data_IF_740106899979
#
_entry.id   IF_740106899979
#
_cell.length_a   1.000
_cell.length_b   1.000
_cell.length_c   1.000
_cell.angle_alpha   90.00
_cell.angle_beta   90.00
_cell.angle_gamma   90.00
#
_symmetry.space_group_name_H-M   'P 1'
#
loop_
_entity.id
_entity.type
_entity.pdbx_description
1 polymer ?
#
# COMPACT_ATOMS: atom_id res chain seq x y z
N UNK A 1 15.44 4.02 26.82
CA UNK A 1 15.28 4.26 25.22
C UNK A 1 15.55 5.63 25.41
N UNK A 2 14.93 6.52 26.08
CA UNK A 2 15.50 8.05 26.34
C UNK A 2 16.62 8.26 26.68
N UNK A 3 17.55 7.42 27.82
CA UNK A 3 18.69 7.39 27.90
C UNK A 3 19.84 7.33 26.87
N UNK A 4 18.99 6.04 26.06
CA UNK A 4 20.17 6.29 24.81
C UNK A 4 19.86 7.35 23.71
N UNK A 5 18.82 7.74 23.65
CA UNK A 5 18.33 8.93 22.78
C UNK A 5 19.21 10.50 23.49
N UNK A 6 19.50 10.62 24.32
CA UNK A 6 19.99 11.62 25.01
C UNK A 6 21.57 11.32 24.79
N UNK A 7 21.94 10.05 25.03
CA UNK A 7 23.60 10.02 25.14
C UNK A 7 23.53 9.94 23.66
N UNK A 8 22.89 9.51 22.39
CA UNK A 8 23.45 10.16 20.81
C UNK A 8 23.34 11.90 21.09
N UNK A 9 21.98 12.21 21.23
CA UNK A 9 21.99 13.90 21.17
C UNK A 9 22.97 14.68 21.85
N UNK A 10 23.76 14.03 22.94
CA UNK A 10 25.17 15.09 23.23
C UNK A 10 26.02 14.51 22.85
N UNK A 11 26.31 13.76 21.60
CA UNK A 11 27.28 13.84 20.76
C UNK A 11 27.59 14.85 19.44
N UNK A 12 29.29 15.25 19.88
CA UNK A 12 29.09 16.78 19.10
C UNK A 12 29.37 16.55 17.52
N UNK A 13 29.30 14.90 16.91
CA UNK A 13 29.37 14.44 15.69
C UNK A 13 27.78 14.18 15.38
N UNK A 14 26.91 14.54 16.07
CA UNK A 14 25.35 14.23 15.76
C UNK A 14 24.39 15.76 15.98
N UNK A 15 24.66 16.48 14.76
CA UNK A 15 23.82 16.97 14.84
C UNK A 15 22.39 16.91 14.38
N UNK A 16 21.81 16.99 15.23
CA UNK A 16 19.86 17.55 15.42
C UNK A 16 20.05 18.71 13.81
N UNK A 17 19.63 17.29 13.05
CA UNK A 17 18.88 18.66 11.98
C UNK A 17 17.80 19.07 12.72
N UNK A 18 16.96 20.00 12.85
CA UNK A 18 15.59 20.37 13.21
C UNK A 18 15.01 20.40 11.56
N UNK A 19 14.38 18.55 11.60
CA UNK A 19 13.73 18.30 10.77
C UNK A 19 12.56 19.67 10.23
N UNK A 20 12.43 19.86 8.97
CA UNK A 20 11.77 20.83 8.83
C UNK A 20 10.74 20.06 8.73
N UNK A 21 9.53 20.95 9.66
CA UNK A 21 7.70 20.49 9.36
C UNK A 21 7.38 19.91 8.27
N UNK A 22 6.51 19.00 7.97
CA UNK A 22 5.75 18.46 7.14
C UNK A 22 5.56 19.75 6.00
N UNK A 23 4.59 20.53 6.60
CA UNK A 23 3.79 22.10 6.22
C UNK A 23 5.21 22.39 5.47
N UNK A 24 6.74 22.78 5.83
CA UNK A 24 7.68 23.13 4.94
C UNK A 24 8.29 22.18 3.64
N UNK A 25 8.10 21.45 4.38
CA UNK A 25 8.91 20.58 3.15
C UNK A 25 7.60 20.06 1.99
N UNK A 26 6.26 19.98 2.06
CA UNK A 26 4.90 20.70 1.78
C UNK A 26 5.39 21.81 0.62
N UNK A 27 5.54 22.92 1.18
CA UNK A 27 5.86 24.22 1.03
C UNK A 27 6.99 23.80 -0.34
N UNK A 28 8.03 23.36 0.13
CA UNK A 28 9.13 22.59 -0.70
C UNK A 28 8.99 22.10 -2.39
N UNK A 29 8.16 21.24 -1.79
CA UNK A 29 7.57 20.26 -2.83
C UNK A 29 6.68 21.48 -3.74
N UNK A 30 5.80 21.81 -3.26
CA UNK A 30 4.80 22.53 -4.02
C UNK A 30 5.44 23.85 -4.98
N UNK A 31 6.44 24.47 -4.54
CA UNK A 31 7.69 25.16 -5.14
C UNK A 31 8.43 24.85 -6.27
N UNK A 32 8.51 23.71 -6.31
CA UNK A 32 9.40 22.45 -6.77
C UNK A 32 10.85 22.72 -6.58
N UNK A 33 10.71 23.04 -5.33
CA UNK A 33 12.45 22.98 -4.87
C UNK A 33 12.60 21.05 -4.44
N UNK A 34 11.83 20.31 -3.96
CA UNK A 34 12.19 18.99 -4.08
C UNK A 34 11.41 18.27 -4.48
N UNK A 35 11.98 17.29 -5.21
CA UNK A 35 11.84 16.08 -6.86
C UNK A 35 10.78 15.32 -5.85
N UNK A 36 9.59 15.06 -6.46
CA UNK A 36 8.60 14.14 -6.44
C UNK A 36 8.60 13.19 -5.38
N UNK A 37 9.84 12.23 -5.51
CA UNK A 37 10.58 10.66 -4.98
C UNK A 37 10.84 11.55 -3.77
N UNK A 38 11.78 12.51 -3.24
CA UNK A 38 12.39 13.04 -1.98
C UNK A 38 10.52 13.16 -1.12
N UNK A 39 9.91 14.15 -1.45
CA UNK A 39 8.51 14.42 -0.76
C UNK A 39 7.94 13.05 -0.73
N UNK A 40 7.83 11.83 -1.86
CA UNK A 40 7.37 10.60 -1.14
C UNK A 40 7.90 9.92 -0.52
N UNK A 41 8.97 10.41 -0.29
CA UNK A 41 9.76 9.73 1.41
C UNK A 41 9.99 10.07 2.52
N UNK A 42 9.20 11.74 1.99
CA UNK A 42 9.19 12.42 3.74
C UNK A 42 7.67 12.03 4.07
N UNK A 43 6.29 11.87 3.03
CA UNK A 43 5.27 11.32 3.23
C UNK A 43 5.22 10.51 4.11
N UNK A 44 6.26 9.44 3.47
CA UNK A 44 5.91 8.06 3.75
C UNK A 44 6.52 8.29 5.38
N UNK A 45 7.88 8.65 5.59
CA UNK A 45 8.35 8.79 6.96
C UNK A 45 7.46 9.09 8.20
N UNK A 46 6.71 10.32 7.57
CA UNK A 46 5.94 11.25 8.43
C UNK A 46 4.59 10.11 8.83
N UNK A 47 3.90 9.52 7.78
CA UNK A 47 3.16 8.57 7.59
C UNK A 47 3.77 6.86 9.24
N UNK A 48 4.84 7.34 9.40
CA UNK A 48 5.12 5.75 10.16
C UNK A 48 6.10 4.86 9.26
N UNK A 49 6.63 4.99 8.38
CA UNK A 49 6.85 3.94 7.30
C UNK A 49 8.24 4.14 7.57
N UNK A 50 9.02 3.02 7.30
CA UNK A 50 10.54 3.17 7.61
C UNK A 50 11.17 1.78 6.95
N UNK A 51 12.15 1.89 6.28
CA UNK A 51 13.07 1.13 5.34
C UNK A 51 13.69 -0.34 6.41
N UNK A 52 13.36 0.11 7.67
CA UNK A 52 14.08 -0.80 8.88
C UNK A 52 12.85 -1.92 9.16
N UNK A 53 11.53 -1.88 8.65
CA UNK A 53 10.46 -2.55 9.45
C UNK A 53 9.68 -2.69 7.82
N UNK A 54 9.74 -4.38 7.31
CA UNK A 54 8.98 -4.25 6.31
C UNK A 54 7.55 -4.58 6.22
N UNK A 55 6.91 -4.63 7.74
CA UNK A 55 5.78 -4.87 7.59
C UNK A 55 4.64 -3.23 7.57
N UNK A 56 5.64 -2.54 7.59
CA UNK A 56 5.49 -0.87 7.18
C UNK A 56 6.56 -0.57 6.42
N UNK A 57 6.87 -1.03 5.40
CA UNK A 57 7.72 -0.60 4.19
C UNK A 57 7.14 1.09 3.30
N UNK A 58 7.77 1.68 3.16
CA UNK A 58 7.78 2.71 2.53
C UNK A 58 6.78 2.87 1.13
N UNK A 59 5.63 3.22 0.46
CA UNK A 59 4.91 2.62 -0.33
C UNK A 59 5.19 4.10 -1.34
N UNK A 60 4.80 3.58 -2.64
CA UNK A 60 5.39 4.22 -4.05
C UNK A 60 3.92 4.10 -5.07
N UNK A 61 3.67 5.01 -5.71
CA UNK A 61 2.65 4.13 -7.01
C UNK A 61 2.81 3.66 -8.10
N UNK A 62 2.68 3.35 -8.32
CA UNK A 62 2.47 2.86 -10.14
C UNK A 62 2.08 4.02 -10.63
N UNK A 63 3.27 4.76 -11.60
CA UNK A 63 3.62 6.09 -12.37
C UNK A 63 3.09 5.60 -14.02
N UNK A 64 3.72 4.47 -14.31
CA UNK A 64 3.39 4.01 -15.83
C UNK A 64 2.81 2.82 -15.85
N UNK A 65 1.48 2.94 -16.95
CA UNK A 65 1.16 2.06 -17.54
C UNK A 65 1.29 1.52 -18.65
N UNK A 66 2.10 1.76 -19.04
CA UNK A 66 3.14 0.99 -20.27
C UNK A 66 4.64 0.73 -20.69
N UNK A 67 3.90 -1.08 -20.12
CA UNK A 67 4.73 -1.70 -20.18
C UNK A 67 5.21 -2.73 -21.40
N UNK A 68 4.65 -2.46 -22.56
CA UNK A 68 4.25 -3.26 -23.75
C UNK A 68 5.29 -2.84 -25.13
N UNK A 69 5.27 -1.71 -24.93
CA UNK A 69 5.76 -0.84 -26.05
C UNK A 69 6.92 -0.87 -26.10
N UNK A 70 7.39 -0.56 -27.27
CA UNK A 70 9.14 -0.32 -27.78
C UNK A 70 9.52 0.75 -26.99
N UNK A 71 8.81 1.97 -27.00
CA UNK A 71 9.24 3.32 -26.73
C UNK A 71 8.63 3.41 -25.46
N UNK A 72 9.00 4.13 -24.62
CA UNK A 72 7.91 5.02 -23.67
C UNK A 72 7.81 6.42 -24.36
N UNK A 73 6.75 6.92 -24.44
CA UNK A 73 6.37 8.59 -24.67
C UNK A 73 5.77 9.18 -23.31
N UNK A 74 6.42 10.13 -22.27
CA UNK A 74 5.77 10.87 -21.17
C UNK A 74 5.14 11.83 -21.96
N UNK A 75 4.95 11.78 -22.71
CA UNK A 75 4.03 13.05 -23.42
C UNK A 75 2.56 12.79 -23.84
N UNK A 76 2.54 11.17 -23.73
CA UNK A 76 1.55 10.80 -24.15
C UNK A 76 0.76 10.20 -22.32
N UNK A 77 -0.27 11.24 -22.49
CA UNK A 77 -1.48 10.72 -21.55
C UNK A 77 -1.47 9.10 -21.19
N UNK A 78 -2.01 8.68 -22.10
CA UNK A 78 -2.09 6.87 -22.03
C UNK A 78 -1.34 5.91 -21.45
N UNK A 79 0.69 7.03 -21.29
CA UNK A 79 1.36 6.04 -20.80
C UNK A 79 1.21 6.08 -19.15
N UNK A 80 0.85 6.99 -18.66
CA UNK A 80 0.84 6.91 -16.87
C UNK A 80 -0.71 6.52 -16.51
N UNK A 81 -0.63 5.50 -15.20
CA UNK A 81 -1.52 5.62 -14.73
C UNK A 81 -2.35 6.94 -14.08
N UNK A 82 -3.80 6.46 -14.14
CA UNK A 82 -4.92 7.59 -13.65
C UNK A 82 -4.44 6.90 -11.64
N UNK A 83 -4.18 8.23 -11.73
CA UNK A 83 -3.18 8.51 -9.79
C UNK A 83 -4.42 8.98 -9.30
N UNK A 84 -5.65 9.33 -9.60
CA UNK A 84 -6.90 9.68 -9.47
C UNK A 84 -7.78 8.33 -8.02
N UNK A 85 -7.17 7.35 -8.67
CA UNK A 85 -7.90 5.79 -8.21
C UNK A 85 -6.55 5.14 -7.80
N UNK A 86 -7.17 4.08 -6.67
CA UNK A 86 -6.52 3.28 -5.93
C UNK A 86 -6.35 1.92 -7.33
N UNK A 87 -5.30 1.13 -7.06
CA UNK A 87 -5.45 0.22 -8.28
C UNK A 87 -6.11 -1.04 -8.18
N UNK A 88 -7.23 -1.32 -7.79
CA UNK A 88 -8.88 -1.93 -7.45
C UNK A 88 -9.30 -1.59 -8.56
N UNK A 89 -9.31 0.10 -8.68
CA UNK A 89 -10.38 0.57 -9.12
C UNK A 89 -9.53 1.07 -10.70
N UNK A 90 -8.46 0.98 -11.25
CA UNK A 90 -8.28 0.87 -12.33
C UNK A 90 -9.29 0.52 -13.74
N UNK A 91 -9.26 -0.98 -13.33
CA UNK A 91 -10.35 -2.15 -14.41
C UNK A 91 -11.51 -1.59 -13.91
N UNK A 92 -12.56 -0.89 -14.72
CA UNK A 92 -13.92 -1.15 -14.65
C UNK A 92 -14.82 -2.43 -13.92
N UNK A 93 -14.29 -3.62 -15.14
CA UNK A 93 -15.06 -4.96 -14.95
C UNK A 93 -14.81 -5.17 -13.90
N UNK A 94 -13.59 -5.48 -13.31
CA UNK A 94 -12.81 -5.62 -11.93
C UNK A 94 -13.38 -4.82 -10.80
N UNK A 95 -13.28 -3.61 -10.89
CA UNK A 95 -14.02 -2.80 -9.70
C UNK A 95 -15.76 -3.22 -9.47
N UNK A 96 -16.18 -3.30 -10.60
CA UNK A 96 -17.84 -3.86 -10.59
C UNK A 96 -17.69 -4.65 -9.09
N UNK A 97 -17.23 -5.90 -9.98
CA UNK A 97 -16.82 -7.55 -8.53
C UNK A 97 -16.68 -7.20 -7.37
N UNK A 98 -15.19 -6.30 -7.09
CA UNK A 98 -15.30 -5.56 -5.95
C UNK A 98 -16.54 -5.12 -5.47
N UNK A 99 -17.25 -3.85 -5.91
CA UNK A 99 -18.19 -3.55 -5.28
C UNK A 99 -19.88 -4.44 -4.88
N UNK A 100 -19.77 -5.54 -6.21
CA UNK A 100 -21.10 -5.99 -5.36
C UNK A 100 -20.14 -7.09 -4.34
N UNK A 101 -19.24 -7.11 -4.18
CA UNK A 101 -18.53 -8.38 -3.10
C UNK A 101 -18.97 -7.67 -1.79
N UNK A 102 -18.75 -6.21 -1.51
CA UNK A 102 -18.68 -5.13 -0.97
C UNK A 102 -20.56 -5.28 -0.41
N UNK A 103 -20.94 -5.07 -1.51
CA UNK A 103 -22.27 -4.60 -1.04
C UNK A 103 -23.02 -5.95 -0.57
N UNK A 104 -22.77 -7.64 -1.39
CA UNK A 104 -23.12 -8.36 -0.66
C UNK A 104 -22.66 -9.58 0.25
N UNK A 105 -21.72 -8.22 0.92
CA UNK A 105 -20.79 -9.11 2.54
C UNK A 105 -21.87 -8.82 3.33
N UNK A 106 -22.14 -9.85 4.35
CA UNK A 106 -22.84 -10.46 5.37
C UNK A 106 -21.83 -9.58 6.49
N UNK A 107 -23.20 -8.51 7.43
CA UNK A 107 -22.43 -7.94 8.51
C UNK A 107 -21.87 -8.24 9.49
N UNK A 108 -21.55 -9.78 9.73
CA UNK A 108 -21.31 -10.79 10.73
C UNK A 108 -19.57 -10.80 9.86
N UNK A 109 -19.44 -11.32 8.64
CA UNK A 109 -18.12 -11.16 8.48
C UNK A 109 -17.32 -10.00 8.60
N UNK A 110 -17.98 -8.62 8.41
CA UNK A 110 -17.21 -7.46 7.95
C UNK A 110 -17.01 -6.90 9.51
N UNK A 111 -17.96 -7.11 10.73
CA UNK A 111 -17.76 -6.58 11.89
C UNK A 111 -18.59 -5.12 11.52
N UNK A 112 -19.42 -5.07 10.41
CA UNK A 112 -20.18 -4.19 10.22
C UNK A 112 -19.14 -2.77 9.41
N UNK A 113 -18.61 -2.97 9.00
CA UNK A 113 -17.65 -2.30 7.91
C UNK A 113 -17.25 -3.06 6.87
N UNK A 114 -18.01 -3.42 6.09
CA UNK A 114 -18.11 -3.74 4.70
C UNK A 114 -16.58 -2.80 3.75
N UNK A 115 -15.71 -3.66 3.11
CA UNK A 115 -14.68 -3.63 2.37
C UNK A 115 -14.61 -3.16 0.87
N UNK A 116 -13.85 -3.09 0.33
CA UNK A 116 -13.27 -3.56 -1.30
C UNK A 116 -12.53 -4.30 -1.26
N UNK A 117 -11.59 -4.32 -0.95
CA UNK A 117 -10.18 -4.72 -0.88
C UNK A 117 -9.94 -5.79 0.67
N UNK A 118 -9.94 -7.08 0.49
CA UNK A 118 -9.37 -8.44 0.99
C UNK A 118 -7.93 -8.40 1.53
N UNK A 119 -7.17 -7.91 0.42
CA UNK A 119 -5.73 -7.79 0.48
C UNK A 119 -5.16 -6.40 0.36
N UNK A 120 -3.86 -5.92 1.33
CA UNK A 120 -3.07 -4.46 0.90
C UNK A 120 -2.21 -3.87 0.13
N UNK A 121 -2.15 -2.98 -0.17
CA UNK A 121 -1.47 -2.57 -1.36
C UNK A 121 -0.17 -2.70 -1.00
N UNK A 122 0.19 -2.90 0.70
CA UNK A 122 1.85 -2.95 1.09
C UNK A 122 1.71 -3.66 1.81
N UNK A 123 2.12 -5.55 1.52
CA UNK A 123 2.77 -5.79 3.02
C UNK A 123 4.20 -6.59 3.10
N UNK A 124 4.33 -7.25 3.82
CA UNK A 124 5.74 -8.39 3.70
C UNK A 124 6.04 -8.49 2.69
N UNK A 125 4.95 -9.36 2.71
CA UNK A 125 4.87 -10.57 1.21
C UNK A 125 5.17 -9.73 -0.11
N UNK A 126 4.61 -8.54 -0.15
CA UNK A 126 4.49 -7.60 -1.65
C UNK A 126 6.12 -7.12 -1.41
N UNK A 127 6.19 -6.21 -0.72
CA UNK A 127 7.90 -6.23 -0.38
C UNK A 127 8.44 -7.17 -1.00
N UNK A 128 8.73 -8.32 0.19
CA UNK A 128 9.69 -9.26 -0.52
C UNK A 128 10.01 -9.82 -2.00
N UNK A 129 8.41 -9.82 -2.30
CA UNK A 129 8.13 -10.14 -3.83
C UNK A 129 8.81 -9.33 -4.78
N UNK A 130 9.17 -7.61 -4.61
CA UNK A 130 10.00 -7.09 -5.37
C UNK A 130 11.10 -6.97 -4.84
N UNK A 131 11.76 -7.36 -3.56
CA UNK A 131 13.28 -7.50 -3.31
C UNK A 131 13.97 -8.74 -3.13
N UNK A 132 13.57 -10.05 -3.78
CA UNK A 132 13.75 -11.42 -3.39
C UNK A 132 15.15 -11.61 -3.85
N UNK A 133 15.43 -10.64 -5.19
CA UNK A 133 16.76 -10.62 -5.30
C UNK A 133 17.95 -10.25 -4.58
N UNK A 134 17.36 -8.75 -4.26
CA UNK A 134 18.40 -8.24 -3.18
C UNK A 134 18.28 -8.79 -1.92
N UNK A 135 17.72 -9.22 -0.99
CA UNK A 135 17.13 -9.37 0.33
C UNK A 135 16.81 -10.96 0.42
N UNK A 136 17.07 -11.76 -0.31
CA UNK A 136 16.23 -13.15 -0.20
C UNK A 136 16.25 -14.09 0.64
N UNK A 137 17.41 -13.65 1.82
CA UNK A 137 17.42 -14.17 3.39
C UNK A 137 15.78 -14.13 4.13
N UNK A 138 14.95 -12.52 3.92
CA UNK A 138 14.22 -12.54 4.54
C UNK A 138 13.37 -13.14 3.49
N UNK A 139 13.19 -13.23 2.38
CA UNK A 139 11.72 -14.08 1.51
C UNK A 139 11.91 -15.80 2.10
N UNK A 140 13.22 -16.22 1.88
CA UNK A 140 13.20 -17.93 2.39
C UNK A 140 12.61 -17.44 3.64
N UNK A 141 12.91 -16.69 5.24
CA UNK A 141 12.32 -16.77 5.98
C UNK A 141 11.06 -16.76 6.54
N UNK A 142 10.36 -15.91 5.31
CA UNK A 142 8.75 -16.04 5.45
C UNK A 142 8.35 -17.19 4.48
N UNK A 143 8.94 -17.33 3.39
CA UNK A 143 8.85 -19.27 3.09
C UNK A 143 9.29 -20.65 3.42
N UNK A 144 9.24 -20.69 4.87
CA UNK A 144 9.96 -21.43 6.05
C UNK A 144 11.20 -22.28 4.63
N UNK A 145 12.06 -21.55 4.41
CA UNK A 145 13.44 -21.86 4.14
C UNK A 145 13.48 -21.92 2.42
N UNK A 146 12.33 -21.92 1.42
CA UNK A 146 12.42 -22.11 -0.14
C UNK A 146 12.17 -20.70 -0.54
N UNK A 147 12.53 -20.77 -1.57
CA UNK A 147 11.74 -19.25 -2.73
C UNK A 147 9.70 -19.98 -3.04
N UNK A 148 9.15 -19.44 -3.06
CA UNK A 148 7.84 -19.54 -3.89
C UNK A 148 7.78 -20.03 -5.01
N UNK A 149 6.96 -20.38 -5.80
CA UNK A 149 6.79 -21.33 -6.61
C UNK A 149 6.96 -20.24 -7.70
N UNK A 150 7.92 -20.95 -9.03
CA UNK A 150 8.35 -19.20 -9.78
C UNK A 150 7.27 -18.99 -10.74
N UNK A 151 6.39 -19.40 -10.73
CA UNK A 151 5.19 -18.45 -11.57
C UNK A 151 5.19 -17.26 -10.77
N UNK A 152 4.75 -17.33 -9.60
CA UNK A 152 4.58 -16.43 -8.36
C UNK A 152 5.46 -15.52 -7.98
N UNK A 153 6.74 -15.50 -8.35
CA UNK A 153 7.67 -14.89 -8.14
C UNK A 153 7.51 -13.82 -9.01
N UNK A 154 8.55 -12.77 -8.77
CA UNK A 154 8.76 -11.53 -9.29
C UNK A 154 9.56 -11.45 -10.95
N UNK A 155 8.91 -12.31 -11.63
CA UNK A 155 9.75 -12.37 -12.78
C UNK A 155 9.96 -11.68 -14.44
N UNK A 156 8.64 -10.58 -14.61
CA UNK A 156 8.62 -9.26 -15.32
C UNK A 156 7.74 -8.40 -14.74
N UNK A 157 8.26 -7.09 -14.96
CA UNK A 157 7.51 -5.89 -14.98
C UNK A 157 6.29 -5.58 -15.57
N UNK A 158 6.19 -5.94 -16.93
CA UNK A 158 4.80 -6.48 -17.50
C UNK A 158 3.92 -7.22 -17.45
N UNK A 159 4.53 -7.98 -16.87
CA UNK A 159 3.29 -9.12 -15.69
C UNK A 159 2.81 -8.74 -14.64
N UNK A 160 3.80 -7.91 -13.86
CA UNK A 160 3.51 -7.46 -12.38
C UNK A 160 2.61 -6.83 -12.75
N UNK A 161 2.39 -5.98 -13.66
CA UNK A 161 1.50 -4.34 -13.73
C UNK A 161 0.18 -5.41 -14.53
N UNK A 162 0.14 -6.03 -15.40
CA UNK A 162 -1.09 -7.08 -15.97
C UNK A 162 -2.02 -7.52 -14.80
N UNK A 163 -0.87 -8.20 -13.36
CA UNK A 163 -1.49 -8.93 -12.75
C UNK A 163 -2.45 -7.67 -11.45
N UNK A 164 -1.88 -6.85 -11.33
CA UNK A 164 -2.58 -5.78 -10.72
C UNK A 164 -3.78 -5.62 -11.36
N UNK A 165 -3.67 -5.24 -12.31
CA UNK A 165 -4.88 -5.06 -13.15
C UNK A 165 -6.27 -5.91 -13.12
N UNK A 166 -5.72 -7.31 -13.05
CA UNK A 166 -6.84 -8.58 -13.86
C UNK A 166 -7.09 -9.40 -12.59
N UNK A 167 -6.26 -9.56 -11.99
CA UNK A 167 -6.61 -10.05 -10.56
C UNK A 167 -7.34 -9.97 -8.96
N UNK A 168 -8.15 -10.81 -8.55
CA UNK A 168 -8.81 -9.97 -7.66
C UNK A 168 -8.47 -10.22 -6.45
N UNK A 169 -6.93 -10.55 -6.47
CA UNK A 169 -6.23 -10.47 -4.77
C UNK A 169 -5.36 -9.49 -4.78
N UNK A 170 -4.47 -9.50 -5.82
CA UNK A 170 -3.75 -8.32 -6.56
C UNK A 170 -3.83 -6.73 -6.69
N UNK A 171 -3.55 -6.24 -4.89
CA UNK A 171 -4.01 -4.45 -5.50
C UNK A 171 -2.75 -3.73 -5.33
N UNK A 172 -1.86 -4.30 -4.92
CA UNK A 172 -0.09 -3.95 -4.45
C UNK A 172 0.38 -2.43 -4.96
N UNK A 173 0.66 -1.82 -4.60
CA UNK A 173 1.57 -0.33 -5.31
C UNK A 173 2.84 -1.11 -5.11
N UNK A 174 3.95 0.00 -5.83
CA UNK A 174 5.32 -0.06 -5.50
C UNK A 174 6.00 0.28 -4.07
N UNK A 175 7.27 0.09 -4.54
CA UNK A 175 8.31 0.33 -3.38
C UNK A 175 9.23 1.57 -3.81
N UNK A 176 10.15 2.08 -3.23
CA UNK A 176 10.69 3.47 -3.73
C UNK A 176 12.42 2.87 -4.59
N UNK A 177 12.54 1.94 -4.26
CA UNK A 177 13.27 1.24 -5.17
C UNK A 177 13.09 1.38 -6.64
N UNK A 178 11.97 1.19 -7.50
CA UNK A 178 11.53 1.57 -8.60
C UNK A 178 12.24 3.16 -9.01
N UNK A 179 12.68 3.60 -8.12
CA UNK A 179 12.42 5.49 -8.74
C UNK A 179 13.82 5.88 -8.09
N UNK A 180 14.62 4.57 -7.12
CA UNK A 180 16.15 5.04 -7.10
C UNK A 180 17.37 4.90 -7.52
N UNK A 181 17.53 6.13 -8.16
CA UNK A 181 19.09 6.05 -8.88
C UNK A 181 20.19 5.68 -8.06
N UNK A 182 20.24 5.58 -7.03
CA UNK A 182 21.26 5.79 -5.64
C UNK A 182 21.72 4.14 -5.57
N UNK A 183 20.80 2.97 -5.76
CA UNK A 183 21.15 1.93 -5.44
C UNK A 183 22.05 0.83 -6.51
N UNK A 184 22.35 -0.07 -5.89
CA UNK A 184 23.28 -0.97 -7.05
C UNK A 184 21.95 -1.45 -7.82
N UNK A 185 20.61 -1.63 -8.39
CA UNK A 185 19.66 -1.94 -9.00
C UNK A 185 19.35 -3.54 -8.60
N UNK A 186 20.18 -3.64 -7.63
CA UNK A 186 20.27 -5.36 -6.95
C UNK A 186 19.11 -5.90 -6.94
N UNK A 187 18.06 -5.08 -6.96
CA UNK A 187 16.38 -5.86 -7.13
C UNK A 187 16.23 -6.08 -8.28
N UNK A 188 16.40 -5.71 -9.45
CA UNK A 188 16.66 -5.99 -10.39
C UNK A 188 17.19 -7.26 -11.34
N UNK A 189 18.51 -7.15 -10.99
CA UNK A 189 19.80 -8.10 -11.30
C UNK A 189 19.83 -8.97 -10.20
N UNK A 190 20.01 -10.67 -10.98
CA UNK A 190 20.38 -11.63 -9.79
C UNK A 190 21.49 -11.75 -9.60
N UNK A 191 22.39 -10.56 -9.17
CA UNK A 191 23.88 -10.50 -8.64
C UNK A 191 24.01 -11.86 -7.67
N UNK A 192 23.07 -12.81 -6.75
CA UNK A 192 23.96 -13.84 -5.92
C UNK A 192 23.95 -15.02 -6.89
N UNK A 193 23.18 -14.83 -7.89
CA UNK A 193 22.77 -16.20 -8.80
C UNK A 193 22.31 -17.22 -7.75
N UNK A 194 21.20 -16.92 -7.72
CA UNK A 194 19.84 -17.49 -6.71
C UNK A 194 19.24 -18.55 -7.79
N UNK A 195 18.82 -19.65 -6.91
CA UNK A 195 18.01 -20.39 -7.75
C UNK A 195 16.79 -20.04 -7.46
N UNK A 196 16.20 -19.34 -8.38
CA UNK A 196 14.54 -18.71 -8.65
C UNK A 196 13.58 -19.89 -9.26
N UNK A 197 14.31 -20.91 -9.74
CA UNK A 197 12.89 -22.51 -10.54
C UNK A 197 13.10 -21.70 -11.77
N UNK A 198 12.24 -22.79 -12.40
CA UNK A 198 11.61 -22.74 -13.41
C UNK A 198 10.15 -22.75 -13.86
N UNK A 199 9.86 -21.91 -14.29
CA UNK A 199 8.49 -21.41 -14.74
C UNK A 199 7.74 -22.87 -15.55
N UNK A 200 6.52 -23.17 -15.23
CA UNK A 200 5.57 -24.15 -16.22
C UNK A 200 5.88 -24.04 -17.73
N UNK A 201 5.89 -22.51 -18.18
CA UNK A 201 6.44 -22.50 -19.70
C UNK A 201 7.87 -22.91 -20.12
N UNK A 202 8.68 -23.07 -19.11
CA UNK A 202 10.10 -23.64 -19.18
C UNK A 202 10.79 -22.35 -18.80
N UNK A 203 10.58 -21.33 -18.70
CA UNK A 203 11.09 -20.00 -18.40
C UNK A 203 11.58 -19.85 -17.32
N UNK A 204 13.09 -19.62 -17.13
CA UNK A 204 14.22 -19.68 -15.89
C UNK A 204 13.30 -18.01 -14.87
N UNK A 205 13.62 -18.53 -13.46
CA UNK A 205 13.27 -16.75 -13.04
C UNK A 205 14.80 -16.44 -12.88
N UNK A 206 15.49 -15.49 -13.07
CA UNK A 206 16.38 -14.96 -13.13
C UNK A 206 16.01 -13.84 -13.25
N UNK A 207 17.23 -12.90 -13.67
CA UNK A 207 16.70 -11.28 -14.02
C UNK A 207 15.88 -11.28 -14.00
N UNK A 208 15.20 -9.86 -13.30
CA UNK A 208 13.68 -9.27 -14.16
C UNK A 208 13.67 -8.94 -15.43
N UNK A 209 12.48 -9.56 -15.95
CA UNK A 209 12.24 -9.23 -17.18
C UNK A 209 11.49 -7.89 -17.15
N UNK A 210 12.41 -6.94 -18.11
CA UNK A 210 12.34 -5.26 -18.22
C UNK A 210 11.27 -5.15 -19.60
N UNK A 211 10.61 -4.21 -19.29
CA UNK A 211 9.63 -3.79 -20.13
C UNK A 211 10.79 -3.40 -22.09
N UNK A 212 10.30 -3.18 -23.37
CA UNK A 212 10.61 -3.23 -24.09
C UNK A 212 11.75 -1.86 -24.54
N UNK A 213 10.92 -0.98 -23.83
CA UNK A 213 11.90 0.51 -23.69
C UNK A 213 12.83 0.67 -23.10
N UNK A 214 13.40 -0.41 -21.84
CA UNK A 214 14.63 -0.70 -20.70
C UNK A 214 15.04 -1.65 -21.68
N UNK A 215 16.45 -1.32 -22.07
CA UNK A 215 17.65 -2.56 -21.98
C UNK A 215 18.72 -3.14 -20.95
N UNK A 216 18.72 -2.44 -20.25
CA UNK A 216 19.60 -1.90 -18.75
C UNK A 216 18.12 -1.62 -17.55
N UNK A 217 19.30 -2.41 -16.59
CA UNK A 217 18.14 -2.09 -15.14
C UNK A 217 18.77 -0.66 -14.61
N UNK A 218 19.32 -0.57 -15.03
CA UNK A 218 20.22 1.35 -14.64
C UNK A 218 18.98 2.21 -15.91
N UNK A 219 18.93 1.68 -16.87
CA UNK A 219 17.84 2.29 -18.31
C UNK A 219 16.81 2.76 -17.51
N UNK A 220 16.47 1.08 -16.93
CA UNK A 220 14.71 0.84 -16.47
C UNK A 220 14.45 1.93 -15.14
N UNK A 221 15.34 2.14 -14.43
CA UNK A 221 15.11 2.88 -13.02
C UNK A 221 15.44 4.45 -13.39
N UNK A 222 16.25 5.07 -14.08
CA UNK A 222 15.97 5.97 -14.66
C UNK A 222 14.99 6.10 -15.49
N UNK A 223 14.10 5.81 -15.97
CA UNK A 223 13.22 6.23 -16.53
C UNK A 223 11.62 5.94 -16.06
N UNK A 224 11.67 5.19 -15.24
CA UNK A 224 10.53 5.55 -13.94
C UNK A 224 10.66 6.93 -12.99
N UNK A 225 12.23 6.87 -12.58
CA UNK A 225 12.02 8.01 -12.29
C UNK A 225 11.98 9.20 -13.14
N UNK A 226 12.22 9.24 -13.81
CA UNK A 226 12.02 10.45 -15.46
C UNK A 226 10.18 10.52 -15.47
N UNK A 227 9.67 9.56 -15.80
CA UNK A 227 7.91 9.38 -15.81
C UNK A 227 7.67 10.07 -14.06
N UNK A 228 8.26 9.26 -13.01
CA UNK A 228 7.44 10.07 -11.70
C UNK A 228 7.54 11.60 -11.62
N UNK A 229 8.98 12.10 -12.08
CA UNK A 229 9.41 13.35 -11.72
C UNK A 229 8.75 14.38 -13.09
N UNK A 230 7.83 13.59 -13.94
CA UNK A 230 7.42 14.55 -14.68
C UNK A 230 6.21 15.45 -14.82
N UNK A 231 5.98 16.51 -15.36
CA UNK A 231 5.39 17.47 -14.96
C UNK A 231 3.35 16.80 -15.39
N UNK A 232 3.44 15.90 -15.53
CA UNK A 232 1.99 14.98 -15.77
C UNK A 232 1.56 14.31 -14.59
N UNK A 233 3.00 14.25 -13.98
CA UNK A 233 2.76 13.08 -12.61
C UNK A 233 2.50 14.25 -11.58
N UNK A 234 3.52 15.09 -11.71
CA UNK A 234 3.50 16.61 -10.57
C UNK A 234 2.57 17.17 -10.42
N UNK A 235 1.61 17.15 -11.50
CA UNK A 235 0.70 17.74 -11.55
C UNK A 235 -0.62 17.25 -10.68
N UNK A 236 -0.39 15.71 -11.15
CA UNK A 236 -1.79 14.55 -10.28
C UNK A 236 -1.32 14.14 -9.31
N UNK A 237 0.12 14.00 -8.34
CA UNK A 237 0.59 13.49 -7.41
C UNK A 237 -0.38 13.77 -5.93
N UNK A 238 -0.50 14.81 -6.20
CA UNK A 238 -1.66 15.19 -4.90
C UNK A 238 -2.99 14.02 -4.40
N UNK A 239 -3.12 13.81 -5.47
CA UNK A 239 -4.77 12.61 -5.77
C UNK A 239 -4.17 11.54 -5.23
N UNK A 240 -2.66 10.83 -5.87
CA UNK A 240 -2.79 9.87 -5.19
C UNK A 240 -2.27 9.56 -3.39
N UNK A 241 -1.84 10.73 -3.21
CA UNK A 241 -1.70 11.20 -1.41
C UNK A 241 -2.47 11.13 -0.92
N UNK A 242 -4.11 11.91 -1.32
CA UNK A 242 -5.01 11.92 -1.13
C UNK A 242 -5.41 10.27 -0.66
N UNK A 243 -5.60 9.17 -1.32
CA UNK A 243 -5.55 7.97 -1.37
C UNK A 243 -5.04 7.57 -0.52
N UNK A 244 -3.72 7.60 -0.24
CA UNK A 244 -2.71 6.33 0.57
C UNK A 244 -2.51 7.49 1.78
N UNK A 245 -2.68 8.64 2.13
CA UNK A 245 -1.68 9.51 3.50
C UNK A 245 -2.62 10.62 3.48
N UNK A 246 -4.04 10.76 2.68
CA UNK A 246 -5.04 12.06 3.03
C UNK A 246 -6.36 11.62 3.19
N UNK A 247 -7.34 12.44 3.18
CA UNK A 247 -8.47 12.76 3.42
C UNK A 247 -9.65 11.56 2.36
N UNK A 248 -9.19 11.12 1.75
CA UNK A 248 -9.52 9.77 0.84
C UNK A 248 -9.40 8.68 1.65
N UNK A 249 -8.27 8.30 2.71
CA UNK A 249 -8.06 7.06 3.05
C UNK A 249 -9.13 6.58 3.70
N UNK A 250 -9.91 7.20 4.61
CA UNK A 250 -11.24 6.65 5.48
C UNK A 250 -12.57 7.31 5.34
N UNK A 251 -13.36 6.87 5.75
CA UNK A 251 -14.82 7.62 5.24
C UNK A 251 -15.53 7.74 4.66
N UNK A 252 -16.41 8.48 4.17
CA UNK A 252 -17.38 8.56 3.28
C UNK A 252 -16.17 8.79 1.71
N UNK A 253 -15.52 9.81 1.96
CA UNK A 253 -14.57 10.14 0.76
C UNK A 253 -13.77 9.05 0.02
N UNK A 254 -13.38 7.94 0.95
CA UNK A 254 -13.08 7.20 0.92
C UNK A 254 -14.07 5.51 0.04
N UNK A 255 -14.93 5.41 0.32
CA UNK A 255 -16.11 5.06 -0.46
C UNK A 255 -16.32 5.27 -1.54
N UNK A 256 -15.97 7.07 -1.78
CA UNK A 256 -17.13 7.62 -2.93
C UNK A 256 -15.31 7.26 -4.15
N UNK A 257 -14.00 7.45 -3.31
CA UNK A 257 -12.89 6.81 -4.30
C UNK A 257 -12.59 5.41 -4.39
N UNK A 258 -13.39 5.13 -4.01
CA UNK A 258 -13.38 3.15 -3.60
C UNK A 258 -12.14 2.55 -3.48
N UNK A 259 -11.91 3.31 -2.45
CA UNK A 259 -10.22 3.14 -1.36
C UNK A 259 -10.51 2.12 -0.01
N UNK A 260 -11.62 1.78 0.14
CA UNK A 260 -11.84 0.54 1.34
C UNK A 260 -11.40 -0.40 1.15
N UNK A 261 -9.99 -0.69 2.29
CA UNK A 261 -9.53 -2.46 2.84
C UNK A 261 -10.04 -2.77 3.75
N UNK A 262 -9.09 -3.76 4.47
CA UNK A 262 -9.82 -4.46 5.25
C UNK A 262 -9.53 -4.05 6.83
N UNK A 263 -11.01 -4.20 7.86
CA UNK A 263 -10.97 -3.28 8.28
C UNK A 263 -9.92 -2.89 9.50
N UNK A 264 -8.98 -4.54 10.20
CA UNK A 264 -7.86 -4.54 10.69
C UNK A 264 -6.69 -3.72 9.91
N UNK A 265 -6.58 -3.80 8.79
CA UNK A 265 -5.51 -2.88 8.34
C UNK A 265 -5.41 -1.64 8.48
N UNK A 266 -6.40 -0.79 9.41
CA UNK A 266 -6.33 0.79 10.03
C UNK A 266 -6.30 0.89 11.01
N UNK A 267 -5.84 1.69 11.86
CA UNK A 267 -4.79 2.14 12.96
C UNK A 267 -5.88 2.45 13.94
N UNK A 268 -6.07 1.78 14.76
CA UNK A 268 -7.02 1.95 16.17
C UNK A 268 -8.62 1.10 15.67
N UNK A 269 -8.57 0.33 14.82
CA UNK A 269 -9.78 -0.42 14.30
C UNK A 269 -10.20 -1.53 15.78
N UNK A 270 -8.95 -1.68 15.88
CA UNK A 270 -9.02 -3.11 17.34
C UNK A 270 -8.27 -2.50 18.73
N UNK A 271 -8.66 -2.39 19.56
CA UNK A 271 -8.08 -2.42 21.52
C UNK A 271 -7.26 -3.83 21.77
N UNK A 272 -6.15 -4.05 20.97
CA UNK A 272 -5.48 -5.42 20.94
C UNK A 272 -5.50 -5.67 22.74
N UNK A 273 -5.23 -4.60 23.38
CA UNK A 273 -5.09 -5.04 25.42
C UNK A 273 -6.62 -5.38 25.79
N UNK A 274 -8.07 -4.69 25.13
CA UNK A 274 -8.91 -5.27 25.43
C UNK A 274 -9.56 -6.93 25.36
N UNK A 275 -8.88 -7.25 24.05
CA UNK A 275 -8.73 -8.59 23.63
C UNK A 275 -8.44 -9.52 24.92
N UNK A 276 -9.25 -10.33 25.90
CA UNK A 276 -8.93 -11.26 27.09
C UNK A 276 -8.57 -12.38 26.44
N UNK A 277 -8.90 -12.83 25.64
CA UNK A 277 -8.24 -14.32 24.60
C UNK A 277 -7.14 -14.00 24.23
N UNK A 278 -5.78 -14.88 24.66
CA UNK A 278 -4.23 -14.99 23.84
C UNK A 278 -4.79 -15.58 22.67
N UNK A 279 -5.39 -16.62 22.27
CA UNK A 279 -5.17 -16.77 20.94
C UNK A 279 -6.11 -16.13 19.43
N UNK A 280 -6.98 -15.18 19.93
CA UNK A 280 -7.83 -14.42 19.48
C UNK A 280 -6.93 -13.06 19.35
N UNK A 281 -5.73 -12.70 20.63
CA UNK A 281 -4.72 -11.65 20.20
C UNK A 281 -3.71 -12.21 19.13
N UNK A 282 -3.31 -13.62 19.49
CA UNK A 282 -2.18 -13.85 19.02
C UNK A 282 -2.65 -13.97 16.87
N UNK A 283 -4.04 -14.14 16.91
CA UNK A 283 -4.56 -14.00 15.64
C UNK A 283 -4.56 -12.64 14.82
N UNK A 284 -5.33 -12.08 15.84
CA UNK A 284 -5.26 -10.89 15.23
C UNK A 284 -3.93 -9.85 14.90
N UNK A 285 -2.95 -9.72 15.85
CA UNK A 285 -1.67 -9.55 15.80
C UNK A 285 -1.11 -9.90 14.23
N UNK A 286 -1.18 -11.52 14.91
CA UNK A 286 -0.43 -11.68 12.72
C UNK A 286 -1.49 -11.49 11.74
N UNK A 287 -2.41 -10.91 12.10
CA UNK A 287 -2.98 -10.84 10.45
C UNK A 287 -2.82 -9.26 10.47
N UNK A 288 -2.99 -8.44 11.22
CA UNK A 288 -2.37 -6.72 11.10
C UNK A 288 -0.70 -6.86 10.57
N UNK A 289 0.14 -7.61 11.15
CA UNK A 289 1.65 -7.99 10.77
C UNK A 289 2.01 -8.55 9.69
N UNK A 290 0.97 -9.39 8.67
CA UNK A 290 1.44 -9.82 7.53
C UNK A 290 0.72 -9.69 6.38
N UNK A 291 -0.47 -8.82 6.90
CA UNK A 291 -1.64 -8.21 5.53
C UNK A 291 -1.90 -7.49 5.26
N UNK A 292 -0.91 -6.50 6.13
CA UNK A 292 -0.81 -4.81 5.52
C UNK A 292 -1.68 -4.32 6.54
N UNK A 293 -0.78 -3.10 7.03
CA UNK A 293 -1.29 -1.75 7.99
C UNK A 293 -1.28 -0.56 6.61
N UNK A 294 -2.28 0.22 6.83
CA UNK A 294 -2.41 1.25 5.97
C UNK A 294 -1.79 2.30 6.65
N UNK A 295 -0.99 3.42 6.05
CA UNK A 295 0.07 4.64 7.07
C UNK A 295 -1.12 4.97 7.55
N UNK A 296 -0.27 5.70 8.68
CA UNK A 296 -0.77 6.90 9.58
C UNK A 296 -1.49 7.72 8.62
N UNK A 297 -2.74 8.64 8.76
CA UNK A 297 -3.29 9.60 8.22
C UNK A 297 -2.84 10.86 8.34
N UNK A 298 -2.34 11.52 7.73
CA UNK A 298 -1.25 13.04 7.96
C UNK A 298 -1.81 13.73 7.26
N UNK A 299 -2.79 13.79 6.26
CA UNK A 299 -3.51 14.68 6.42
C UNK A 299 -5.02 14.94 5.74
N UNK A 300 -5.75 15.71 6.25
CA UNK A 300 -7.21 15.57 6.43
C UNK A 300 -8.18 16.62 5.27
N UNK A 301 -7.33 17.15 4.78
CA UNK A 301 -8.00 18.17 3.28
C UNK A 301 -7.36 17.82 2.30
N UNK A 302 -8.06 18.19 1.09
CA UNK A 302 -7.23 17.87 0.13
C UNK A 302 -6.17 17.86 -0.45
N UNK A 303 -5.11 17.85 -0.67
CA UNK A 303 -3.48 17.90 -1.02
C UNK A 303 -3.55 18.43 -2.02
N UNK A 304 -2.50 20.00 -1.80
CA UNK A 304 -2.56 20.86 -2.55
C UNK A 304 -2.17 20.24 -4.63
N UNK A 305 -2.26 21.07 -5.34
CA UNK A 305 -2.07 20.62 -6.50
C UNK A 305 0.02 20.76 -6.43
N UNK A 306 0.79 20.20 -7.25
CA UNK A 306 2.28 20.84 -6.96
C UNK A 306 2.34 22.04 -8.39
N UNK A 307 2.81 23.41 -7.97
CA UNK A 307 2.92 23.89 -9.20
C UNK A 307 1.80 25.26 -9.29
N UNK A 308 0.57 24.53 -8.57
CA UNK A 308 -0.42 25.55 -8.77
C UNK A 308 -0.32 26.94 -7.63
N UNK A 309 -0.50 28.27 -8.09
CA UNK A 309 -0.50 29.46 -7.42
C UNK A 309 -1.13 29.02 -5.92
N UNK A 310 -0.18 29.07 -4.96
CA UNK A 310 -1.01 29.37 -3.86
C UNK A 310 -1.89 30.37 -3.61
N UNK A 311 -3.56 29.23 -3.53
CA UNK A 311 -5.13 30.30 -3.11
C UNK A 311 -4.58 30.82 -2.32
N UNK A 312 -4.53 32.28 -1.75
CA UNK A 312 -4.55 32.99 -0.82
C UNK A 312 -5.86 33.41 -0.23
N UNK A 313 -6.21 32.25 0.51
CA UNK A 313 -7.41 32.00 1.43
C UNK A 313 -7.00 31.03 2.38
N UNK A 314 -6.80 31.25 3.43
CA UNK A 314 -7.72 32.26 4.77
C UNK A 314 -6.67 32.66 5.98
N UNK A 315 -6.17 34.42 4.90
CA UNK A 315 -5.47 35.49 5.74
C UNK A 315 -6.42 36.49 5.84
N UNK A 316 -7.23 37.42 6.09
CA UNK A 316 -7.40 38.36 5.91
C UNK A 316 -9.42 38.41 6.74
N UNK A 317 -9.18 39.59 7.77
CA UNK A 317 -10.22 39.83 8.58
C UNK A 317 -10.47 38.62 10.10
N UNK A 318 -9.96 38.73 10.88
CA UNK A 318 -10.85 40.12 11.60
C UNK A 318 -8.88 40.49 12.91
N UNK A 319 -9.43 42.23 12.51
CA UNK A 319 -9.40 43.49 13.23
C UNK A 319 -10.47 43.51 14.03
N UNK A 320 -10.34 43.22 15.14
CA UNK A 320 -10.83 44.18 16.22
C UNK A 320 -10.73 43.27 17.24
N UNK A 321 -10.04 44.49 18.26
CA UNK A 321 -9.60 44.43 19.91
C UNK A 321 -11.33 44.41 20.67
N UNK A 322 -11.44 43.28 21.38
CA UNK A 322 -12.03 43.92 22.88
C UNK A 322 -11.66 42.13 23.11
N UNK A 323 -10.70 42.13 24.75
CA UNK A 323 -11.22 41.40 26.28
C UNK A 323 -12.07 40.59 25.99
N UNK A 324 -11.47 39.33 26.88
CA UNK A 324 -11.42 38.21 27.77
C UNK A 324 -12.79 38.59 28.30
N UNK A 325 -13.63 37.48 28.69
CA UNK A 325 -14.88 37.44 30.27
C UNK A 325 -14.31 35.28 30.86
N UNK A 326 -14.27 36.13 31.62
CA UNK A 326 -13.86 34.82 32.58
C UNK A 326 -14.39 33.54 32.47
N UNK A 327 -14.29 32.33 33.08
CA UNK A 327 -15.31 31.22 34.10
C UNK A 327 -16.38 31.59 34.36
N UNK A 328 -17.26 30.41 34.01
CA UNK A 328 -18.41 30.61 35.34
C UNK A 328 -18.49 28.93 35.37
N UNK A 329 -18.91 28.70 36.21
CA UNK A 329 -19.07 26.86 36.49
C UNK A 329 -20.55 26.55 36.54
N UNK A 330 -20.75 25.48 36.19
CA UNK A 330 -21.70 24.45 36.60
C UNK A 330 -23.43 24.87 36.48
N UNK A 331 -24.25 24.17 36.17
CA UNK A 331 -24.36 22.54 36.88
C UNK A 331 -24.91 20.97 36.26
N UNK A 332 -24.57 20.20 37.43
CA UNK A 332 -24.95 18.92 37.07
C UNK A 332 -26.70 18.73 37.05
N UNK A 333 -26.93 17.56 36.14
CA UNK A 333 -27.82 16.94 36.01
C UNK A 333 -28.09 15.51 35.95
N UNK A 334 -28.46 14.41 36.47
CA UNK A 334 -28.58 13.27 36.16
C UNK A 334 -29.84 12.64 35.22
N UNK A 335 -29.11 11.31 35.01
CA UNK A 335 -30.70 10.50 34.30
C UNK A 335 -30.01 8.97 34.17
N UNK A 336 -31.19 8.64 34.42
CA UNK A 336 -30.96 6.91 34.95
C UNK A 336 -31.56 5.81 33.80
N UNK A 337 -30.94 4.97 34.01
CA UNK A 337 -31.49 4.00 32.90
C UNK A 337 -31.49 3.19 31.53
N UNK A 338 -30.80 2.36 30.82
CA UNK A 338 -31.47 0.84 31.41
C UNK A 338 -30.69 -0.13 30.82
N UNK A 339 -30.12 -1.29 30.98
CA UNK A 339 -29.21 -2.22 29.99
C UNK A 339 -30.71 -3.41 29.41
N UNK A 340 -30.49 -3.89 28.52
CA UNK A 340 -30.98 -5.36 27.62
C UNK A 340 -29.41 -5.96 27.72
N UNK A 341 -29.54 -7.11 27.53
CA UNK A 341 -28.80 -8.30 27.85
C UNK A 341 -28.09 -8.86 26.41
N UNK A 342 -26.95 -9.35 27.22
CA UNK A 342 -25.50 -10.03 26.30
C UNK A 342 -26.24 -11.09 25.60
N UNK A 343 -25.94 -11.55 24.44
CA UNK A 343 -26.26 -12.47 23.88
C UNK A 343 -24.55 -12.94 22.72
N UNK A 344 -24.37 -14.21 23.36
CA UNK A 344 -23.07 -14.92 22.99
C UNK A 344 -22.61 -14.90 21.39
N UNK A 345 -21.98 -14.59 20.80
CA UNK A 345 -21.42 -14.74 19.67
C UNK A 345 -20.93 -16.35 19.51
N UNK A 346 -21.34 -17.48 18.35
CA UNK A 346 -20.72 -19.13 18.56
C UNK A 346 -19.47 -18.46 17.78
N UNK A 347 -18.78 -19.29 17.59
CA UNK A 347 -17.44 -19.36 16.88
C UNK A 347 -17.55 -20.09 15.59
N UNK A 348 -17.00 -19.06 14.49
CA UNK A 348 -16.75 -19.50 13.52
C UNK A 348 -15.33 -18.76 12.29
N UNK A 349 -14.57 -19.47 13.04
CA UNK A 349 -12.93 -18.94 12.08
C UNK A 349 -13.29 -19.86 10.94
N UNK A 350 -13.21 -18.66 9.79
CA UNK A 350 -12.47 -19.39 8.28
C UNK A 350 -11.50 -18.74 8.67
N UNK A 351 -10.29 -20.29 7.92
CA UNK A 351 -8.76 -19.44 7.82
C UNK A 351 -9.04 -19.80 6.26
N UNK A 352 -8.54 -18.88 5.36
CA UNK A 352 -8.30 -18.96 4.33
C UNK A 352 -6.55 -19.48 4.16
N UNK A 353 -7.01 -20.89 4.29
CA UNK A 353 -5.83 -22.10 3.83
C UNK A 353 -6.71 -22.84 2.27
N UNK A 354 -6.73 -22.71 1.46
CA UNK A 354 -7.37 -23.80 0.47
C UNK A 354 -6.65 -23.84 -0.98
N UNK A 355 -5.90 -24.42 -1.41
CA UNK A 355 -4.87 -24.46 -2.68
C UNK A 355 -6.30 -25.03 -3.74
N UNK A 356 -6.19 -24.06 -4.98
CA UNK A 356 -6.72 -24.10 -5.92
C UNK A 356 -6.25 -25.66 -7.02
N UNK A 357 -7.07 -26.48 -6.46
CA UNK A 357 -7.23 -27.87 -7.76
C UNK A 357 -7.33 -27.16 -8.73
N UNK A 358 -7.10 -27.75 -9.76
CA UNK A 358 -7.52 -28.05 -11.76
C UNK A 358 -8.71 -28.66 -11.41
N UNK A 359 -9.07 -27.50 -12.37
CA UNK A 359 -10.74 -28.11 -13.26
C UNK A 359 -10.72 -28.74 -14.57
N UNK A 360 -10.67 -30.17 -14.36
CA UNK A 360 -10.91 -31.41 -15.39
C UNK A 360 -11.89 -32.00 -14.90
N UNK A 361 -12.98 -31.92 -16.13
CA UNK A 361 -14.26 -32.91 -15.59
C UNK A 361 -13.94 -32.91 -17.39
N UNK A 362 -14.22 -34.17 -18.00
CA UNK A 362 -15.79 -34.63 -18.87
C UNK A 362 -15.82 -36.01 -18.52
N UNK A 363 -16.94 -36.37 -18.00
CA UNK A 363 -16.97 -37.63 -17.87
C UNK A 363 -17.63 -38.30 -19.72
N UNK A 364 -17.01 -39.82 -19.91
CA UNK A 364 -18.19 -40.45 -20.85
C UNK A 364 -17.88 -41.99 -20.44
N UNK A 365 -19.17 -42.35 -19.65
CA UNK A 365 -19.73 -44.03 -19.38
C UNK A 365 -19.81 -44.36 -20.71
N UNK A 366 -19.53 -45.81 -21.07
CA UNK A 366 -20.69 -47.16 -20.31
C UNK A 366 -19.98 -48.51 -21.42
N UNK A 367 -19.70 -49.39 -20.92
CA UNK A 367 -20.00 -50.64 -21.36
C UNK A 367 -19.08 -51.30 -22.56
N UNK A 368 -18.88 -52.75 -22.23
CA UNK A 368 -19.33 -53.40 -21.39
C UNK A 368 -18.21 -54.72 -21.91
N UNK A 369 -18.10 -55.85 -20.65
CA UNK A 369 -17.83 -57.52 -20.89
C UNK A 369 -16.97 -57.79 -21.64
N UNK A 370 -15.79 -58.87 -21.04
CA UNK A 370 -15.38 -59.54 -21.84
C UNK A 370 -14.26 -60.59 -20.51
N UNK A 371 -14.66 -62.03 -20.37
CA UNK A 371 -13.72 -62.72 -19.89
C UNK A 371 -12.30 -63.13 -20.31
N UNK A 372 -11.29 -63.38 -19.38
CA UNK A 372 -10.33 -64.36 -19.70
C UNK A 372 -9.70 -63.94 -18.32
#
# INVERSE_FOLDING_TARGET
>A
RDEIYDTIVRQKAVKITTESSLEAVQTLWHQKKISNYEYLLRVNHEAGRSFNDITQYPVFPWVIADYSSRRLDLRNPKTFRDLTKPVGALEPTRLKTFRRRMRDMPTEMSNGKPFLYGTHYSTPGYVLYFLVRRAPEYMLRLQSGHFDVPDRLFHSMEYAYQSVLTSNTDVKELIPEFYNLDTKRDFVLNTKNLDLGVRQDGSEVDDLILPKWARTASQFVSKMREALESDYVSERLHHWIDLIFGYKQTGEAARRADNLFFPLTYEGAVDIEKVKDATERASIEAQIREFGQTPRQIFRSPHPKRGSPSSKQDMASTGDSASLPALKASPEQDSKGSFPPTTKPTDAYISPTAPIGSTGGVDKGREGVGEK
#
